data_IF_739993734449
#
_entry.id   IF_739993734449
#
_cell.length_a   1.000
_cell.length_b   1.000
_cell.length_c   1.000
_cell.angle_alpha   90.00
_cell.angle_beta   90.00
_cell.angle_gamma   90.00
#
_symmetry.space_group_name_H-M   'P 1'
#
loop_
_entity.id
_entity.type
_entity.pdbx_description
1 polymer ?
#
# COMPACT_ATOMS: atom_id res chain seq x y z
N UNK A 1 -0.57 12.75 -45.41
CA UNK A 1 -1.95 12.15 -44.37
C UNK A 1 -1.06 11.32 -43.53
N UNK A 2 0.26 10.81 -44.06
CA UNK A 2 0.80 9.33 -43.47
C UNK A 2 1.61 10.03 -42.19
N UNK A 3 2.00 11.39 -42.12
CA UNK A 3 3.42 11.89 -41.25
C UNK A 3 2.55 12.22 -40.01
N UNK A 4 1.31 12.94 -40.13
CA UNK A 4 0.34 13.52 -39.25
C UNK A 4 0.21 11.99 -38.25
N UNK A 5 -0.56 11.09 -39.04
CA UNK A 5 -0.70 9.99 -38.25
C UNK A 5 0.82 9.14 -37.49
N UNK A 6 1.55 9.51 -37.83
CA UNK A 6 3.22 8.34 -37.80
C UNK A 6 3.58 9.41 -36.00
N UNK A 7 3.68 10.70 -36.31
CA UNK A 7 3.81 11.52 -35.08
C UNK A 7 2.70 11.08 -34.09
N UNK A 8 2.25 11.11 -34.13
CA UNK A 8 0.42 11.04 -33.33
C UNK A 8 0.68 8.94 -32.29
N UNK A 9 1.18 8.40 -33.24
CA UNK A 9 1.32 7.24 -32.96
C UNK A 9 2.35 7.04 -31.78
N UNK A 10 3.84 8.15 -32.15
CA UNK A 10 5.01 7.75 -31.61
C UNK A 10 5.07 8.67 -30.36
N UNK A 11 4.11 9.44 -30.27
CA UNK A 11 3.73 10.24 -29.58
C UNK A 11 3.10 9.68 -27.91
N UNK A 12 2.11 8.69 -28.63
CA UNK A 12 1.32 7.65 -27.65
C UNK A 12 2.16 6.23 -27.31
N UNK A 13 2.91 5.96 -28.20
CA UNK A 13 4.24 5.10 -27.85
C UNK A 13 5.10 5.56 -26.64
N UNK A 14 5.36 6.60 -27.08
CA UNK A 14 6.31 7.39 -25.83
C UNK A 14 5.67 8.10 -24.66
N UNK A 15 4.48 7.80 -24.75
CA UNK A 15 3.67 8.40 -23.65
C UNK A 15 3.14 7.11 -23.42
N UNK A 16 2.60 5.61 -23.19
CA UNK A 16 2.38 4.82 -22.95
C UNK A 16 3.77 4.15 -22.07
N UNK A 17 5.42 4.38 -22.98
CA UNK A 17 6.28 3.63 -22.61
C UNK A 17 6.70 4.44 -21.03
N UNK A 18 6.28 5.87 -21.08
CA UNK A 18 6.27 6.95 -19.68
C UNK A 18 5.85 6.72 -18.66
N UNK A 19 5.04 6.07 -19.30
CA UNK A 19 3.90 5.50 -18.36
C UNK A 19 4.19 4.21 -17.74
N UNK A 20 4.21 3.30 -18.47
CA UNK A 20 5.06 1.83 -17.83
C UNK A 20 6.52 1.85 -17.15
N UNK A 21 7.29 3.12 -17.56
CA UNK A 21 8.52 3.45 -17.01
C UNK A 21 8.15 3.82 -15.26
N UNK A 22 7.28 4.58 -15.38
CA UNK A 22 6.61 5.74 -14.33
C UNK A 22 6.03 4.11 -13.20
N UNK A 23 5.11 3.08 -14.03
CA UNK A 23 4.19 2.32 -13.23
C UNK A 23 5.71 1.04 -12.72
N UNK A 24 6.74 0.97 -13.40
CA UNK A 24 7.73 0.00 -13.11
C UNK A 24 9.05 0.84 -11.94
N UNK A 25 8.67 2.24 -12.02
CA UNK A 25 9.99 2.92 -11.01
C UNK A 25 8.87 3.36 -9.89
N UNK A 26 7.65 3.47 -10.06
CA UNK A 26 6.74 2.98 -8.99
C UNK A 26 7.17 1.77 -8.11
N UNK A 27 8.16 1.05 -7.46
CA UNK A 27 7.82 0.01 -6.59
C UNK A 27 6.74 0.04 -5.29
N UNK A 28 5.75 -0.48 -5.31
CA UNK A 28 4.37 -0.74 -5.03
C UNK A 28 4.60 -0.28 -3.22
N UNK A 29 4.77 1.14 -3.46
CA UNK A 29 4.49 1.76 -2.07
C UNK A 29 3.14 1.61 -1.27
N UNK A 30 2.57 0.73 -1.53
CA UNK A 30 1.45 0.42 -0.89
C UNK A 30 0.06 0.29 -2.12
N UNK A 31 -0.49 -0.97 -2.13
CA UNK A 31 -1.56 -1.01 -3.31
C UNK A 31 -2.85 -1.05 -2.92
N UNK A 32 -4.42 -0.87 -3.04
CA UNK A 32 -5.15 -0.99 -3.00
C UNK A 32 -6.08 -1.94 -3.75
N UNK A 33 -6.22 -3.26 -3.88
CA UNK A 33 -6.35 -4.11 -5.01
C UNK A 33 -8.04 -5.21 -3.56
N UNK A 34 -9.09 -5.34 -4.25
CA UNK A 34 -9.97 -5.82 -3.66
C UNK A 34 -10.84 -5.61 -2.48
N UNK A 35 -10.67 -4.45 -2.36
CA UNK A 35 -10.61 -4.07 -0.60
C UNK A 35 -9.59 -4.23 0.05
N UNK A 36 -8.18 -4.89 -0.26
CA UNK A 36 -7.17 -5.05 0.75
C UNK A 36 -6.08 -3.89 0.36
N UNK A 37 -5.31 -3.47 1.59
CA UNK A 37 -4.22 -2.77 1.39
C UNK A 37 -2.78 -3.63 1.61
N UNK A 38 -2.19 -3.89 0.55
CA UNK A 38 -0.83 -4.39 0.70
C UNK A 38 0.12 -3.61 0.55
N UNK A 39 0.93 -3.90 2.00
CA UNK A 39 2.52 -3.01 2.63
C UNK A 39 3.55 -4.09 2.24
N UNK A 40 4.53 -3.52 1.67
CA UNK A 40 6.19 -4.16 1.49
C UNK A 40 6.41 -4.47 2.50
N UNK A 41 7.50 -5.40 2.25
CA UNK A 41 8.69 -5.24 3.47
C UNK A 41 8.99 -3.77 4.69
N UNK A 42 9.42 -3.48 3.68
CA UNK A 42 9.82 -1.86 4.05
C UNK A 42 9.03 -0.98 4.61
N UNK A 43 8.16 -1.06 4.29
CA UNK A 43 6.61 -0.47 4.73
C UNK A 43 6.42 -1.19 6.38
N UNK A 44 6.74 -2.08 6.19
CA UNK A 44 6.09 -3.34 7.63
C UNK A 44 7.17 -2.76 8.50
N UNK A 45 8.43 -2.51 8.09
CA UNK A 45 9.41 -2.16 8.98
C UNK A 45 9.54 -0.61 9.57
N UNK A 46 8.65 0.04 8.83
CA UNK A 46 8.61 1.49 9.14
C UNK A 46 7.74 1.50 10.33
N UNK A 47 6.54 0.75 10.19
CA UNK A 47 5.80 0.83 11.04
C UNK A 47 5.69 -0.06 12.16
N UNK A 48 6.68 -1.00 12.35
CA UNK A 48 7.58 -1.48 13.48
C UNK A 48 8.08 -0.23 14.12
N UNK A 49 8.76 0.45 13.54
CA UNK A 49 9.86 1.55 14.01
C UNK A 49 8.78 2.49 14.92
N UNK A 50 7.53 3.20 13.93
CA UNK A 50 6.71 3.95 14.73
C UNK A 50 6.09 3.41 16.32
N UNK A 51 5.81 1.86 16.06
CA UNK A 51 5.34 1.22 16.91
C UNK A 51 5.85 0.92 18.36
N UNK A 52 7.52 0.54 18.37
CA UNK A 52 8.60 0.66 19.01
C UNK A 52 8.45 2.14 19.92
N UNK A 53 8.72 3.28 19.02
CA UNK A 53 8.60 4.89 19.32
C UNK A 53 7.84 5.21 19.87
N UNK A 54 6.23 4.96 19.69
CA UNK A 54 5.37 6.23 20.03
C UNK A 54 4.07 5.05 20.27
N UNK A 55 4.47 3.76 20.50
CA UNK A 55 3.03 2.83 20.60
C UNK A 55 1.89 2.32 19.64
N UNK A 56 1.30 1.27 20.09
CA UNK A 56 -0.07 1.06 18.99
C UNK A 56 -0.89 1.87 18.57
N UNK A 57 -1.45 2.52 19.40
CA UNK A 57 -2.73 3.88 18.59
C UNK A 57 -1.92 4.31 17.56
N UNK A 58 -0.50 4.54 17.35
CA UNK A 58 -0.07 5.22 15.95
C UNK A 58 0.51 4.44 15.14
N UNK A 59 0.42 2.74 14.83
CA UNK A 59 0.22 2.23 13.86
C UNK A 59 -0.70 2.66 13.44
N UNK A 60 -2.31 2.48 13.60
CA UNK A 60 -3.85 2.73 13.30
C UNK A 60 -3.76 4.44 12.61
N UNK A 61 -3.25 5.30 12.96
CA UNK A 61 -3.12 6.55 12.63
C UNK A 61 -2.08 6.67 11.48
N UNK A 62 -1.10 6.09 11.57
CA UNK A 62 0.04 6.54 10.49
C UNK A 62 -0.47 5.32 9.42
N UNK A 63 -1.29 4.05 9.47
CA UNK A 63 -2.03 3.15 8.24
C UNK A 63 -2.79 4.24 7.42
N UNK A 64 -3.78 4.61 9.01
CA UNK A 64 -4.96 5.79 7.89
C UNK A 64 -4.13 7.20 7.32
N UNK A 65 -3.05 7.43 7.66
CA UNK A 65 -2.04 8.83 6.91
C UNK A 65 -1.61 8.32 5.64
N UNK A 66 -0.90 7.11 5.92
CA UNK A 66 -0.37 6.60 4.60
C UNK A 66 -1.25 6.09 3.71
N UNK A 67 -2.26 5.95 4.32
CA UNK A 67 -3.58 5.23 3.00
C UNK A 67 -4.51 6.64 2.72
N UNK A 68 -4.57 7.50 3.15
CA UNK A 68 -5.23 8.55 2.56
C UNK A 68 -5.27 9.20 1.67
N UNK A 69 -4.49 9.07 0.81
CA UNK A 69 -3.72 9.82 -0.37
C UNK A 69 -4.37 8.35 -1.47
N UNK A 70 -5.18 7.31 -1.06
CA UNK A 70 -5.79 6.07 -1.87
C UNK A 70 -7.01 6.18 -1.49
N UNK A 71 -7.89 6.16 -2.77
CA UNK A 71 -9.48 5.92 -2.62
C UNK A 71 -10.15 4.73 -1.98
N UNK A 72 -10.51 4.71 -1.32
CA UNK A 72 -11.32 3.66 -0.20
C UNK A 72 -10.35 3.09 0.77
N UNK A 73 -9.04 3.10 0.69
CA UNK A 73 -8.40 2.79 1.92
C UNK A 73 -8.37 3.54 3.43
N UNK A 74 -8.75 4.68 3.56
CA UNK A 74 -9.49 4.49 4.63
C UNK A 74 -11.21 3.94 5.24
N UNK A 75 -11.82 3.46 4.34
CA UNK A 75 -12.80 3.18 4.81
C UNK A 75 -12.35 1.67 5.26
N UNK A 76 -11.48 1.17 4.93
CA UNK A 76 -10.56 -0.33 4.66
C UNK A 76 -10.31 -0.69 6.14
N UNK A 77 -9.57 0.56 6.76
CA UNK A 77 -8.72 0.79 7.36
C UNK A 77 -9.72 1.08 9.03
N UNK A 78 -10.63 1.99 8.64
CA UNK A 78 -11.70 2.11 9.59
C UNK A 78 -12.37 0.95 10.28
N UNK A 79 -12.47 0.21 9.09
CA UNK A 79 -13.15 -0.87 9.43
C UNK A 79 -12.26 -2.31 10.29
N UNK A 80 -11.01 -2.19 9.85
CA UNK A 80 -10.82 -3.14 10.01
C UNK A 80 -10.08 -3.20 11.64
N UNK A 81 -9.62 -2.13 11.78
CA UNK A 81 -9.22 -1.33 12.96
C UNK A 81 -10.42 -1.86 14.11
N UNK A 82 -11.79 -0.76 13.27
CA UNK A 82 -13.31 -0.98 14.37
C UNK A 82 -13.83 -2.76 14.54
N UNK A 83 -13.28 -3.71 13.50
CA UNK A 83 -13.51 -5.00 13.85
C UNK A 83 -12.48 -6.14 14.41
N UNK A 84 -11.04 -5.96 13.77
CA UNK A 84 -10.20 -6.95 14.24
C UNK A 84 -9.38 -6.04 15.62
N UNK A 85 -9.62 -4.74 15.81
CA UNK A 85 -8.52 -4.14 17.02
C UNK A 85 -7.17 -3.60 16.75
N UNK A 86 -6.53 -2.49 17.00
CA UNK A 86 -5.17 -2.13 16.68
C UNK A 86 -4.46 -3.02 17.20
N UNK A 87 -5.01 -3.94 18.19
CA UNK A 87 -4.28 -4.89 18.93
C UNK A 87 -3.71 -5.97 17.66
N UNK A 88 -4.38 -6.17 16.96
CA UNK A 88 -4.43 -7.62 15.81
C UNK A 88 -3.77 -7.21 14.82
N UNK A 89 -3.30 -5.82 14.16
CA UNK A 89 -2.75 -5.51 13.70
C UNK A 89 -1.26 -5.23 14.17
N UNK A 90 -1.34 -4.92 15.00
CA UNK A 90 0.04 -4.80 15.81
C UNK A 90 0.67 -6.17 15.58
N UNK A 91 0.06 -7.35 16.08
CA UNK A 91 0.27 -8.71 15.94
C UNK A 91 0.69 -8.90 14.73
N UNK A 92 0.01 -8.62 13.80
CA UNK A 92 0.56 -9.16 12.67
C UNK A 92 1.69 -8.36 12.06
N UNK A 93 1.77 -6.97 11.91
CA UNK A 93 2.85 -5.94 12.16
C UNK A 93 4.17 -6.43 12.20
N UNK A 94 3.99 -7.01 13.93
CA UNK A 94 5.73 -7.52 14.25
C UNK A 94 5.45 -8.79 13.78
N UNK A 95 4.55 -9.79 13.83
CA UNK A 95 5.07 -11.12 12.71
C UNK A 95 5.23 -10.99 11.42
N UNK A 96 4.91 -10.33 10.71
CA UNK A 96 5.61 -9.55 9.03
C UNK A 96 7.06 -9.20 9.27
N UNK A 97 7.12 -8.13 10.02
CA UNK A 97 8.65 -8.02 10.39
C UNK A 97 9.32 -9.03 10.61
N UNK A 98 8.92 -9.83 11.56
CA UNK A 98 10.45 -11.00 12.24
C UNK A 98 10.28 -11.89 10.90
N UNK A 99 9.25 -11.79 10.04
CA UNK A 99 9.28 -13.50 9.08
C UNK A 99 9.85 -12.48 7.60
N UNK A 100 10.36 -11.29 7.37
CA UNK A 100 10.87 -10.98 6.31
C UNK A 100 9.60 -10.61 5.14
N UNK A 101 8.64 -10.72 5.84
CA UNK A 101 6.97 -10.52 4.64
C UNK A 101 6.33 -9.11 4.85
N UNK A 102 5.63 -8.69 3.77
CA UNK A 102 4.96 -7.89 3.28
C UNK A 102 3.48 -8.06 4.52
N UNK A 103 2.68 -7.63 4.28
CA UNK A 103 1.39 -7.62 4.47
C UNK A 103 0.23 -6.87 4.44
N UNK A 104 -0.69 -7.60 4.21
CA UNK A 104 -2.31 -7.58 3.33
C UNK A 104 -3.09 -7.17 4.62
N UNK A 105 -4.15 -6.46 4.47
CA UNK A 105 -4.93 -6.02 5.34
C UNK A 105 -6.39 -5.32 4.88
N UNK A 106 -7.21 -6.31 4.82
CA UNK A 106 -8.78 -5.99 4.40
C UNK A 106 -9.80 -6.39 5.37
N UNK A 107 -11.07 -6.20 5.21
CA UNK A 107 -11.99 -6.39 5.39
C UNK A 107 -12.33 -7.81 6.14
N UNK A 108 -11.56 -9.32 5.44
CA UNK A 108 -12.06 -10.38 5.27
C UNK A 108 -10.67 -10.82 6.21
N UNK A 109 -9.28 -9.75 6.60
CA UNK A 109 -8.56 -10.73 7.62
C UNK A 109 -7.46 -9.52 7.14
N UNK A 110 -6.17 -10.23 8.07
CA UNK A 110 -4.88 -9.48 8.19
C UNK A 110 -3.96 -10.71 7.75
N UNK A 111 -3.20 -10.58 7.10
CA UNK A 111 -1.83 -11.59 6.70
C UNK A 111 -0.78 -11.12 6.31
N UNK A 112 0.25 -11.89 6.61
CA UNK A 112 1.69 -11.76 6.16
C UNK A 112 1.50 -12.30 4.95
N UNK A 113 2.44 -11.78 3.61
CA UNK A 113 2.62 -11.29 2.33
C UNK A 113 3.94 -12.18 1.98
#
# INVERSE_FOLDING_TARGET
>A
MSEDLAMVKDALNFYNASIWAYYSSYKDRNSVKDWHIYLTHDDVMQLVNLLLGVGPATVATTLATFMSVVPGAGTIIGAVIGFFGAASIVGNVTYASATGKGLKIGLTGISAI
#
